data_IF_069659687328
#
_entry.id   IF_069659687328
#
_cell.length_a   1.000
_cell.length_b   1.000
_cell.length_c   1.000
_cell.angle_alpha   90.00
_cell.angle_beta   90.00
_cell.angle_gamma   90.00
#
_symmetry.space_group_name_H-M   'P 1'
#
loop_
_entity.id
_entity.type
_entity.pdbx_description
1 polymer ?
#
# COMPACT_ATOMS: atom_id res chain seq x y z
N UNK A 1 7.43 -6.16 35.42
CA UNK A 1 7.80 -6.98 33.77
C UNK A 1 7.05 -6.06 32.89
N UNK A 2 8.14 -5.94 31.95
CA UNK A 2 8.27 -5.33 30.99
C UNK A 2 7.64 -6.12 29.97
N UNK A 3 6.24 -5.96 29.43
CA UNK A 3 5.16 -7.06 28.29
C UNK A 3 6.08 -6.39 26.49
N UNK A 4 6.85 -7.38 26.53
CA UNK A 4 7.24 -7.10 24.90
C UNK A 4 7.01 -8.14 24.21
N UNK A 5 5.61 -8.55 24.45
CA UNK A 5 4.27 -8.64 23.69
C UNK A 5 3.33 -8.69 23.83
N UNK A 6 2.59 -8.22 23.39
CA UNK A 6 0.38 -7.86 23.73
C UNK A 6 -0.35 -8.99 22.65
N UNK A 7 -1.13 -9.93 24.18
CA UNK A 7 -2.53 -10.19 23.29
C UNK A 7 -3.50 -9.29 22.40
N UNK A 8 -3.61 -9.70 21.03
CA UNK A 8 -4.40 -9.31 20.84
C UNK A 8 -6.22 -9.24 21.29
N UNK A 9 -6.88 -8.09 21.50
CA UNK A 9 -7.87 -8.13 22.40
C UNK A 9 -9.31 -7.56 21.23
N UNK A 10 -8.52 -6.69 20.19
CA UNK A 10 -9.40 -5.36 19.65
C UNK A 10 -10.37 -5.60 18.27
N UNK A 11 -11.12 -5.89 18.25
CA UNK A 11 -11.98 -5.60 16.73
C UNK A 11 -11.33 -5.71 15.92
N UNK A 12 -10.95 -6.20 14.54
CA UNK A 12 -10.77 -5.81 13.34
C UNK A 12 -11.68 -5.37 12.38
N UNK A 13 -11.02 -5.24 11.17
CA UNK A 13 -11.88 -5.22 9.89
C UNK A 13 -12.14 -6.74 9.75
N UNK A 14 -13.36 -7.00 9.01
CA UNK A 14 -13.48 -7.65 8.54
C UNK A 14 -12.71 -8.36 7.03
N UNK A 15 -12.08 -9.51 7.56
CA UNK A 15 -11.47 -9.76 5.97
C UNK A 15 -11.97 -9.62 4.58
N UNK A 16 -13.32 -9.90 4.48
CA UNK A 16 -14.03 -9.27 2.79
C UNK A 16 -14.05 -8.10 2.96
N UNK A 17 -13.58 -7.59 3.62
CA UNK A 17 -13.50 -5.36 3.46
C UNK A 17 -11.80 -5.50 3.19
N UNK A 18 -11.56 -6.31 3.38
CA UNK A 18 -9.73 -6.15 2.59
C UNK A 18 -9.73 -6.31 0.97
N UNK A 19 -9.21 -5.84 0.22
CA UNK A 19 -9.06 -6.53 -1.60
C UNK A 19 -7.79 -7.13 -1.73
N UNK A 20 -7.87 -8.17 -1.12
CA UNK A 20 -6.78 -9.34 -1.09
C UNK A 20 -8.33 -10.60 -1.87
N UNK A 21 -7.25 -11.26 -2.71
CA UNK A 21 -8.24 -12.51 -3.36
C UNK A 21 -9.05 -13.47 -2.34
N UNK A 22 -9.95 -13.84 -2.50
CA UNK A 22 -10.64 -14.89 -1.50
C UNK A 22 -9.99 -16.25 -1.40
N UNK A 23 -9.65 -16.41 -2.60
CA UNK A 23 -8.75 -17.99 -3.05
C UNK A 23 -7.63 -17.99 -1.96
N UNK A 24 -6.72 -16.45 -2.10
CA UNK A 24 -5.14 -16.41 -1.16
C UNK A 24 -5.83 -16.51 0.22
N UNK A 25 -6.60 -15.52 0.74
CA UNK A 25 -7.29 -15.77 2.11
C UNK A 25 -7.92 -17.28 2.32
N UNK A 26 -8.55 -17.98 1.44
CA UNK A 26 -8.66 -19.43 2.14
C UNK A 26 -7.56 -20.34 2.35
N UNK A 27 -6.81 -19.99 1.18
CA UNK A 27 -5.46 -20.89 1.16
C UNK A 27 -4.59 -20.40 2.25
N UNK A 28 -4.44 -19.20 2.52
CA UNK A 28 -3.36 -18.70 4.20
C UNK A 28 -4.60 -19.58 5.54
N UNK A 29 -6.15 -19.41 5.35
CA UNK A 29 -6.61 -19.76 6.25
C UNK A 29 -6.33 -21.32 6.34
N UNK A 30 -6.15 -21.91 6.07
CA UNK A 30 -5.77 -23.35 5.24
C UNK A 30 -4.25 -24.07 5.56
N UNK A 31 -3.33 -23.26 5.22
CA UNK A 31 -2.07 -23.55 5.88
C UNK A 31 -1.98 -22.68 7.46
N UNK A 32 -2.49 -21.92 8.21
CA UNK A 32 -2.33 -21.64 9.37
C UNK A 32 -3.32 -22.70 10.23
N UNK A 33 -4.05 -23.58 9.86
CA UNK A 33 -4.30 -24.67 10.64
C UNK A 33 -3.89 -25.85 10.62
N UNK A 34 -3.00 -26.02 10.05
CA UNK A 34 -1.97 -27.31 9.49
C UNK A 34 -1.25 -27.18 10.66
N UNK A 35 -1.36 -28.67 11.39
CA UNK A 35 -0.59 -28.90 12.56
C UNK A 35 0.82 -29.30 13.01
N UNK A 36 1.84 -28.35 13.26
CA UNK A 36 3.03 -28.96 13.85
C UNK A 36 4.28 -29.94 13.60
N UNK A 37 3.73 -30.00 12.17
CA UNK A 37 5.17 -30.97 11.52
C UNK A 37 5.86 -29.77 10.07
N UNK A 38 5.88 -28.89 10.22
CA UNK A 38 6.53 -27.56 9.16
C UNK A 38 6.04 -26.22 9.82
N UNK A 39 7.13 -25.50 9.85
CA UNK A 39 7.13 -24.38 10.08
C UNK A 39 6.26 -23.26 9.05
N UNK A 40 5.05 -22.58 9.77
CA UNK A 40 4.30 -22.04 8.83
C UNK A 40 4.15 -20.33 8.76
N UNK A 41 5.28 -19.83 8.41
CA UNK A 41 5.47 -18.22 8.33
C UNK A 41 5.33 -18.22 7.12
N UNK A 42 4.02 -16.48 7.44
CA UNK A 42 3.57 -16.10 6.42
C UNK A 42 4.56 -14.58 6.05
N UNK A 43 4.76 -14.18 5.07
CA UNK A 43 5.05 -12.39 5.08
C UNK A 43 4.33 -11.67 4.06
N UNK A 44 3.74 -10.87 5.08
CA UNK A 44 2.99 -9.63 4.04
C UNK A 44 3.63 -8.33 3.63
N UNK A 45 4.32 -8.12 2.76
CA UNK A 45 4.42 -7.10 2.40
C UNK A 45 3.86 -5.68 1.23
N UNK A 46 4.15 -4.75 1.37
CA UNK A 46 4.30 -3.89 0.78
C UNK A 46 3.54 -2.56 1.31
N UNK A 47 3.16 -1.27 0.44
CA UNK A 47 3.21 0.14 0.94
C UNK A 47 2.69 -0.06 2.44
N UNK A 48 3.33 0.92 3.45
CA UNK A 48 2.27 1.56 4.57
C UNK A 48 0.79 2.25 4.45
N UNK A 49 0.00 1.51 5.29
CA UNK A 49 -1.45 1.71 5.00
C UNK A 49 -1.92 1.30 4.31
N UNK A 50 -1.85 0.05 3.92
CA UNK A 50 -2.31 -0.39 2.87
C UNK A 50 -3.40 -2.29 4.05
N UNK A 51 -3.69 -1.91 4.71
CA UNK A 51 -4.04 -2.78 5.95
C UNK A 51 -3.51 -4.09 6.39
N UNK A 52 -1.94 -4.28 5.88
CA UNK A 52 -1.56 -5.70 6.06
C UNK A 52 -1.67 -5.69 7.69
N UNK A 53 -1.83 -4.91 8.82
CA UNK A 53 -1.68 -5.36 10.22
C UNK A 53 -2.95 -6.09 10.55
N UNK A 54 -4.31 -5.21 10.11
CA UNK A 54 -5.51 -5.73 9.78
C UNK A 54 -5.89 -6.63 9.70
N UNK A 55 -5.38 -7.01 8.57
CA UNK A 55 -5.69 -7.94 7.74
C UNK A 55 -5.43 -9.77 8.86
N UNK A 56 -4.01 -9.55 8.93
CA UNK A 56 -3.09 -10.43 10.32
C UNK A 56 -3.88 -10.69 10.94
N UNK A 57 -4.86 -9.58 11.98
CA UNK A 57 -5.62 -9.92 12.83
C UNK A 57 -6.68 -10.14 12.36
N UNK A 58 -7.47 -9.95 11.09
CA UNK A 58 -8.52 -10.90 10.78
C UNK A 58 -8.42 -12.28 10.71
N UNK A 59 -7.10 -12.54 9.86
CA UNK A 59 -6.72 -14.25 9.81
C UNK A 59 -6.81 -14.67 11.35
N UNK A 60 -6.50 -14.45 12.29
CA UNK A 60 -6.58 -14.72 13.67
C UNK A 60 -7.84 -15.05 14.07
N UNK A 61 -8.90 -13.85 13.97
CA UNK A 61 -9.79 -13.76 14.27
C UNK A 61 -10.73 -14.80 13.77
N UNK A 62 -10.88 -14.69 12.19
CA UNK A 62 -11.57 -16.10 11.61
C UNK A 62 -11.01 -17.19 11.79
N UNK A 63 -9.81 -17.10 12.31
CA UNK A 63 -9.24 -18.71 12.83
C UNK A 63 -9.54 -19.22 13.87
N UNK A 64 -10.47 -18.36 14.97
CA UNK A 64 -10.64 -18.52 16.07
C UNK A 64 -9.29 -18.77 17.40
N UNK A 65 -8.31 -18.06 16.48
CA UNK A 65 -6.95 -18.15 17.78
C UNK A 65 -6.65 -17.10 18.53
N UNK A 66 -5.98 -17.51 19.41
CA UNK A 66 -4.75 -15.59 20.15
C UNK A 66 -3.94 -15.75 19.29
N UNK A 67 -3.94 -14.30 19.26
CA UNK A 67 -2.87 -13.57 18.48
C UNK A 67 -1.89 -12.86 19.42
N UNK A 68 -0.84 -12.91 19.05
CA UNK A 68 -0.13 -12.18 20.18
C UNK A 68 0.71 -11.27 19.21
N UNK A 69 1.11 -10.27 19.30
CA UNK A 69 1.61 -9.32 18.82
C UNK A 69 3.18 -8.89 19.54
N UNK A 70 3.93 -8.81 18.60
CA UNK A 70 5.40 -8.36 18.96
C UNK A 70 5.91 -6.93 19.07
N UNK A 71 5.18 -6.09 20.39
CA UNK A 71 6.07 -4.73 20.58
C UNK A 71 6.79 -4.10 19.82
N UNK A 72 7.16 -3.06 19.28
CA UNK A 72 8.05 -2.04 19.69
C UNK A 72 8.28 -0.70 20.48
N UNK A 73 9.12 -0.91 21.22
CA UNK A 73 9.73 -0.09 21.98
C UNK A 73 10.76 0.75 21.59
N UNK A 74 10.61 2.49 21.88
CA UNK A 74 11.69 2.88 22.09
C UNK A 74 12.97 2.78 22.51
N UNK A 75 14.03 2.48 21.56
CA UNK A 75 15.00 1.80 21.98
C UNK A 75 15.79 0.61 21.92
N UNK A 76 14.57 0.10 21.17
CA UNK A 76 14.62 -1.64 20.99
C UNK A 76 15.39 -1.84 19.90
N UNK A 77 16.60 -2.33 20.30
CA UNK A 77 17.57 -3.44 19.20
C UNK A 77 16.85 -4.32 19.09
N UNK A 78 17.75 -4.60 17.64
CA UNK A 78 17.17 -5.74 17.03
C UNK A 78 17.06 -7.25 18.22
N UNK A 79 17.99 -7.06 18.61
CA UNK A 79 18.33 -8.57 19.55
C UNK A 79 17.16 -8.57 20.96
N UNK A 80 16.80 -7.02 21.21
CA UNK A 80 15.76 -7.32 22.07
C UNK A 80 14.11 -7.84 21.53
N UNK A 81 13.77 -7.48 19.98
CA UNK A 81 12.52 -7.78 19.56
C UNK A 81 13.30 -9.92 19.21
N UNK A 82 14.39 -9.91 19.05
CA UNK A 82 14.48 -11.34 18.72
C UNK A 82 14.07 -12.04 20.09
N UNK A 83 14.35 -11.44 21.10
CA UNK A 83 14.34 -12.31 22.66
C UNK A 83 12.92 -12.22 23.04
N UNK A 84 12.67 -10.69 22.25
CA UNK A 84 10.42 -11.09 22.73
C UNK A 84 9.77 -11.96 21.69
N UNK A 85 10.55 -12.39 20.79
CA UNK A 85 9.53 -13.46 19.87
C UNK A 85 10.11 -15.03 20.28
N UNK A 86 10.93 -15.06 20.79
CA UNK A 86 11.87 -16.56 21.32
C UNK A 86 11.00 -16.77 22.94
N UNK A 87 10.46 -15.07 23.50
CA UNK A 87 9.73 -15.62 25.44
C UNK A 87 8.60 -16.16 24.85
N UNK A 88 7.75 -15.08 22.95
CA UNK A 88 6.36 -15.25 23.17
C UNK A 88 6.15 -17.07 22.42
N UNK A 89 7.37 -17.13 21.46
CA UNK A 89 6.69 -18.60 21.18
C UNK A 89 7.31 -19.93 21.95
N UNK A 90 8.01 -19.31 23.20
CA UNK A 90 7.76 -20.47 24.29
C UNK A 90 6.83 -20.28 25.27
N UNK A 91 6.32 -19.43 25.37
CA UNK A 91 4.74 -18.99 25.98
C UNK A 91 3.68 -19.93 25.62
N UNK A 92 4.03 -19.58 24.10
CA UNK A 92 2.78 -20.57 23.20
C UNK A 92 3.22 -22.21 23.03
N UNK A 93 4.17 -22.46 23.00
CA UNK A 93 4.66 -23.65 22.58
C UNK A 93 4.31 -24.87 23.27
N UNK A 94 2.88 -24.41 24.88
CA UNK A 94 2.64 -25.60 25.84
C UNK A 94 1.39 -25.30 25.08
N UNK A 95 0.93 -24.20 24.08
CA UNK A 95 -1.22 -24.10 24.31
C UNK A 95 -1.39 -24.06 22.76
N UNK A 96 -2.73 -23.77 22.63
CA UNK A 96 -3.56 -23.69 22.00
C UNK A 96 -3.47 -23.03 20.38
N UNK A 97 -2.61 -23.26 19.96
CA UNK A 97 -2.08 -23.07 18.30
C UNK A 97 -2.26 -21.40 17.92
N UNK A 98 -1.92 -20.59 18.90
CA UNK A 98 -1.75 -19.32 18.94
C UNK A 98 -0.80 -18.66 17.60
N UNK A 99 -1.44 -17.62 17.26
CA UNK A 99 -0.44 -17.00 16.03
C UNK A 99 0.03 -16.08 16.69
N UNK A 100 1.34 -15.58 15.96
CA UNK A 100 2.39 -14.85 16.11
C UNK A 100 2.98 -13.51 15.04
N UNK A 101 2.41 -12.20 15.61
CA UNK A 101 2.21 -11.30 14.39
C UNK A 101 3.58 -10.43 14.62
N UNK A 102 4.63 -10.39 13.99
CA UNK A 102 5.54 -9.35 13.66
C UNK A 102 5.76 -8.50 13.18
N UNK A 103 4.82 -7.24 13.37
CA UNK A 103 4.88 -6.15 12.63
C UNK A 103 6.19 -4.97 12.23
N UNK A 104 6.05 -4.08 11.20
CA UNK A 104 7.17 -3.67 11.23
C UNK A 104 8.51 -4.50 11.90
N UNK A 105 8.89 -5.82 10.67
CA UNK A 105 9.68 -6.38 10.37
C UNK A 105 10.96 -5.87 9.43
N UNK A 106 10.77 -4.74 9.02
CA UNK A 106 12.39 -4.38 8.19
C UNK A 106 13.49 -4.45 8.52
N UNK A 107 13.53 -3.99 9.62
CA UNK A 107 14.60 -4.39 10.95
C UNK A 107 15.43 -5.40 10.69
N UNK A 108 14.32 -6.43 10.68
CA UNK A 108 14.63 -8.11 11.52
C UNK A 108 15.05 -8.34 10.23
N UNK A 109 14.53 -8.28 9.06
CA UNK A 109 14.33 -8.77 8.07
C UNK A 109 15.53 -8.19 7.06
N UNK A 110 15.99 -7.40 7.51
CA UNK A 110 17.40 -6.63 6.56
C UNK A 110 18.70 -7.59 6.32
N UNK A 111 18.75 -8.65 5.97
CA UNK A 111 19.69 -9.31 5.41
C UNK A 111 20.51 -9.38 4.25
N UNK A 112 19.96 -8.11 3.51
CA UNK A 112 21.65 -8.38 2.48
C UNK A 112 22.82 -7.25 2.45
N UNK A 113 23.58 -7.44 2.55
CA UNK A 113 24.42 -6.82 2.62
C UNK A 113 25.09 -6.10 1.37
N UNK A 114 24.66 -4.71 1.29
CA UNK A 114 24.26 -3.50 0.42
C UNK A 114 25.22 -2.47 1.20
N UNK A 115 26.33 -1.87 0.70
CA UNK A 115 26.81 -0.79 0.98
C UNK A 115 25.71 0.34 1.01
N UNK A 116 25.17 0.52 0.42
CA UNK A 116 23.55 0.97 0.82
C UNK A 116 22.54 0.73 1.74
N UNK A 117 22.64 -0.22 2.38
CA UNK A 117 21.47 -0.44 3.02
C UNK A 117 21.55 0.37 3.82
N UNK A 118 20.26 0.96 4.42
CA UNK A 118 20.08 1.71 5.81
C UNK A 118 19.25 0.98 6.94
N UNK A 119 20.82 0.70 7.62
CA UNK A 119 20.35 -0.53 8.91
C UNK A 119 21.61 -1.34 8.79
N UNK A 120 21.88 -1.55 10.29
CA UNK A 120 22.53 -3.08 10.83
C UNK A 120 22.04 -4.40 10.05
N UNK A 121 22.82 -4.89 8.97
CA UNK A 121 22.49 -6.49 8.71
C UNK A 121 22.45 -7.21 9.66
N UNK A 122 21.00 -7.71 9.39
CA UNK A 122 20.53 -8.55 10.44
C UNK A 122 21.62 -10.56 10.20
N UNK A 123 21.89 -10.79 11.77
CA UNK A 123 22.38 -12.60 11.56
C UNK A 123 21.27 -13.33 10.56
N UNK A 124 22.17 -13.70 9.39
CA UNK A 124 21.14 -14.83 8.62
C UNK A 124 21.03 -15.69 9.21
N UNK A 125 21.67 -16.32 10.14
CA UNK A 125 21.49 -17.84 10.59
C UNK A 125 20.93 -17.88 12.07
N UNK A 126 20.57 -17.14 12.82
CA UNK A 126 19.48 -17.05 14.00
C UNK A 126 17.98 -16.62 12.99
N UNK A 127 17.84 -15.93 11.63
CA UNK A 127 16.80 -16.22 10.98
C UNK A 127 15.86 -17.23 10.37
N UNK A 128 17.47 -17.99 9.84
CA UNK A 128 17.05 -18.93 8.91
C UNK A 128 16.41 -20.01 9.98
N UNK A 129 17.13 -20.41 11.24
CA UNK A 129 17.04 -20.93 11.78
C UNK A 129 15.71 -20.81 12.50
N UNK A 130 15.18 -19.56 13.00
CA UNK A 130 13.96 -19.45 13.59
C UNK A 130 12.78 -19.24 12.56
N UNK A 131 12.84 -19.66 10.92
CA UNK A 131 12.08 -19.23 10.10
C UNK A 131 12.04 -20.98 9.64
N UNK A 132 13.12 -22.06 10.33
CA UNK A 132 12.83 -23.46 10.05
C UNK A 132 12.10 -24.22 10.75
N UNK A 133 12.25 -23.69 12.34
CA UNK A 133 11.61 -23.88 13.59
C UNK A 133 10.23 -24.57 13.57
N UNK A 134 10.09 -26.32 13.67
CA UNK A 134 8.63 -26.89 13.60
C UNK A 134 8.10 -26.13 14.44
N UNK A 135 6.74 -25.52 14.56
CA UNK A 135 5.39 -25.59 15.06
C UNK A 135 5.17 -24.23 15.51
N UNK A 136 6.03 -23.40 14.93
CA UNK A 136 5.98 -21.92 14.74
C UNK A 136 4.82 -21.32 13.56
N UNK A 137 3.99 -20.53 14.14
CA UNK A 137 3.16 -20.12 13.23
C UNK A 137 2.88 -18.46 12.84
N UNK A 138 3.88 -17.81 12.45
CA UNK A 138 4.20 -16.49 12.37
C UNK A 138 3.77 -15.78 11.35
N UNK A 139 3.27 -14.49 11.22
CA UNK A 139 2.76 -13.52 10.33
C UNK A 139 3.98 -12.59 10.47
N UNK A 140 4.81 -11.97 9.46
CA UNK A 140 5.63 -11.04 9.41
C UNK A 140 5.10 -9.97 8.63
N UNK A 141 5.51 -8.99 8.62
CA UNK A 141 4.29 -7.43 8.18
C UNK A 141 5.93 -6.96 8.02
N UNK A 142 6.07 -6.45 6.77
CA UNK A 142 6.93 -5.42 5.98
C UNK A 142 6.44 -4.34 5.37
N UNK A 143 7.47 -3.34 4.79
CA UNK A 143 7.11 -2.32 3.96
C UNK A 143 7.96 -2.29 2.61
N UNK A 144 8.48 -3.52 2.83
CA UNK A 144 9.37 -3.49 1.51
C UNK A 144 10.51 -5.06 1.59
N UNK A 145 10.67 -5.93 0.40
CA UNK A 145 11.62 -7.02 0.59
C UNK A 145 12.60 -6.56 -0.69
N UNK A 146 12.97 -5.17 -0.46
CA UNK A 146 14.42 -5.38 -1.10
C UNK A 146 15.71 -5.65 -0.79
N UNK A 147 15.66 -5.31 1.13
CA UNK A 147 16.92 -6.00 1.87
C UNK A 147 16.62 -7.30 2.50
N UNK A 148 16.00 -8.25 2.26
CA UNK A 148 15.50 -9.36 2.12
C UNK A 148 16.12 -10.19 1.55
N UNK A 149 16.99 -11.23 1.66
CA UNK A 149 18.36 -12.27 1.17
C UNK A 149 17.23 -13.30 0.68
N UNK A 150 17.19 -13.66 -0.67
CA UNK A 150 16.73 -14.91 -1.36
C UNK A 150 16.41 -15.73 -0.77
N UNK A 151 17.57 -16.64 0.12
CA UNK A 151 17.90 -17.67 0.76
C UNK A 151 16.37 -17.57 1.83
N UNK A 152 16.24 -16.22 2.71
CA UNK A 152 15.39 -16.01 3.97
C UNK A 152 13.74 -16.17 2.86
N UNK A 153 13.87 -15.35 1.82
CA UNK A 153 12.56 -15.30 0.92
C UNK A 153 12.40 -16.32 0.75
N UNK A 154 12.98 -17.83 0.67
CA UNK A 154 12.43 -19.29 0.05
C UNK A 154 12.03 -19.66 1.86
N UNK A 155 12.48 -19.32 2.52
CA UNK A 155 11.43 -19.76 3.85
C UNK A 155 10.46 -19.40 4.09
N UNK A 156 9.75 -18.87 3.50
CA UNK A 156 8.25 -18.41 4.07
C UNK A 156 7.15 -19.37 3.18
N UNK A 157 6.25 -19.80 3.42
CA UNK A 157 5.39 -20.97 3.52
C UNK A 157 4.61 -19.97 2.31
N UNK A 158 4.48 -18.44 2.86
CA UNK A 158 3.50 -18.05 1.64
C UNK A 158 3.96 -16.69 1.58
N UNK A 159 3.43 -15.94 0.95
CA UNK A 159 3.99 -14.34 0.77
C UNK A 159 2.21 -13.80 -0.42
N UNK A 160 2.00 -12.92 0.59
CA UNK A 160 0.92 -11.69 -0.54
C UNK A 160 1.83 -10.37 -0.42
N UNK A 161 1.23 -9.48 -1.74
CA UNK A 161 1.55 -8.11 -1.82
C UNK A 161 0.53 -7.85 -1.60
N UNK A 162 0.65 -6.49 -1.03
CA UNK A 162 -0.34 -5.75 -0.80
C UNK A 162 0.25 -4.66 -1.16
N UNK A 163 -0.26 -4.37 -2.92
CA UNK A 163 -0.24 -3.41 -4.00
C UNK A 163 -0.56 -2.35 -3.04
N UNK A 164 -0.56 -0.75 -3.78
CA UNK A 164 -1.15 0.50 -3.97
C UNK A 164 -2.21 0.39 -4.27
N UNK A 165 -3.26 0.94 -3.45
CA UNK A 165 -4.66 1.27 -3.50
C UNK A 165 -5.03 1.40 -5.10
N UNK A 166 -5.26 1.38 -6.13
CA UNK A 166 -5.98 2.01 -7.59
C UNK A 166 -6.84 3.20 -7.05
N UNK A 167 -7.33 4.16 -8.19
CA UNK A 167 -8.57 4.94 -8.08
C UNK A 167 -9.73 4.09 -7.89
N UNK A 168 -10.36 3.30 -7.81
CA UNK A 168 -11.65 2.71 -7.39
C UNK A 168 -11.60 1.83 -6.29
N UNK A 169 -10.25 1.65 -6.00
CA UNK A 169 -10.53 1.05 -4.94
C UNK A 169 -10.01 2.14 -3.42
N UNK A 170 -8.97 2.80 -4.03
CA UNK A 170 -9.58 4.35 -2.91
C UNK A 170 -10.88 5.17 -2.92
N UNK A 171 -11.65 5.23 -4.03
CA UNK A 171 -12.97 5.43 -3.93
C UNK A 171 -13.55 5.01 -2.72
N UNK A 172 -13.78 3.44 -2.58
CA UNK A 172 -14.46 2.58 -2.19
C UNK A 172 -13.78 2.67 -0.87
N UNK A 173 -12.61 2.96 -0.30
CA UNK A 173 -12.14 3.07 0.89
C UNK A 173 -12.88 4.25 1.22
N UNK A 174 -12.50 5.23 0.41
CA UNK A 174 -13.23 6.50 0.84
C UNK A 174 -14.86 6.48 1.33
N UNK A 175 -15.68 6.06 0.39
CA UNK A 175 -17.18 5.55 0.66
C UNK A 175 -17.29 4.84 2.57
N UNK A 176 -16.38 3.59 2.31
CA UNK A 176 -16.78 2.64 3.12
C UNK A 176 -16.72 3.73 4.39
N UNK A 177 -15.20 4.17 4.69
CA UNK A 177 -15.21 5.01 5.58
C UNK A 177 -15.93 6.29 6.17
N UNK A 178 -16.99 7.10 5.10
CA UNK A 178 -18.01 8.52 4.77
C UNK A 178 -19.09 7.47 5.99
N UNK A 179 -19.61 6.28 5.13
CA UNK A 179 -20.70 5.64 5.67
C UNK A 179 -20.72 5.20 6.91
N UNK A 180 -19.10 4.37 7.66
CA UNK A 180 -18.66 4.29 9.54
C UNK A 180 -19.62 5.19 9.64
N UNK A 181 -18.99 6.17 9.55
CA UNK A 181 -19.25 7.50 10.01
C UNK A 181 -20.39 8.16 10.08
N UNK A 182 -20.93 8.10 9.58
CA UNK A 182 -22.84 8.04 9.12
C UNK A 182 -22.90 9.29 8.78
N UNK A 183 -21.41 9.70 7.92
CA UNK A 183 -21.46 11.70 6.91
C UNK A 183 -21.20 11.28 5.44
N UNK A 184 -21.95 10.27 4.38
CA UNK A 184 -21.28 9.92 3.58
C UNK A 184 -22.39 11.15 2.65
N UNK A 185 -23.59 11.50 3.54
CA UNK A 185 -24.47 12.20 3.26
C UNK A 185 -24.49 13.88 2.50
N UNK A 186 -23.24 14.23 3.54
CA UNK A 186 -22.61 15.33 3.55
C UNK A 186 -21.67 15.52 2.23
N UNK A 187 -21.03 14.38 1.67
CA UNK A 187 -20.31 14.79 0.05
C UNK A 187 -21.19 14.53 -0.87
N UNK A 188 -20.98 14.89 -2.06
CA UNK A 188 -21.26 14.71 -3.27
C UNK A 188 -20.55 13.71 -3.94
N UNK A 189 -21.03 13.09 -5.05
CA UNK A 189 -19.92 12.38 -5.96
C UNK A 189 -18.27 12.93 -6.23
N UNK A 190 -18.89 14.00 -6.78
CA UNK A 190 -17.66 14.64 -7.42
C UNK A 190 -16.24 15.59 -6.15
N UNK A 191 -17.08 15.79 -5.40
CA UNK A 191 -16.38 16.25 -4.17
C UNK A 191 -15.62 14.73 -3.46
N UNK A 192 -16.34 13.72 -3.54
CA UNK A 192 -15.85 12.61 -3.16
C UNK A 192 -14.50 12.10 -3.77
N UNK A 193 -15.00 12.09 -5.04
CA UNK A 193 -13.73 11.90 -6.93
C UNK A 193 -12.74 13.21 -6.17
N UNK A 194 -12.81 14.30 -6.07
CA UNK A 194 -12.18 15.05 -5.70
C UNK A 194 -11.02 15.36 -5.02
N UNK A 195 -11.89 14.34 -3.26
CA UNK A 195 -10.45 14.06 -2.18
C UNK A 195 -9.69 12.71 -2.83
N UNK A 196 -10.63 11.55 -3.19
CA UNK A 196 -9.43 10.47 -3.94
C UNK A 196 -8.55 10.83 -4.74
N UNK A 197 -8.65 11.99 -5.29
CA UNK A 197 -7.20 12.28 -6.19
C UNK A 197 -6.24 13.06 -5.25
N UNK A 198 -7.11 13.90 -4.56
CA UNK A 198 -5.88 14.80 -3.55
C UNK A 198 -5.32 14.08 -2.78
N UNK A 199 -6.14 13.45 -2.23
CA UNK A 199 -5.66 12.60 -0.84
C UNK A 199 -5.32 10.97 -1.18
N UNK A 200 -3.85 10.55 -1.74
CA UNK A 200 -3.66 9.07 -1.84
C UNK A 200 -3.37 8.70 -0.01
N UNK A 201 -4.18 8.89 0.69
CA UNK A 201 -3.50 8.62 2.25
C UNK A 201 -4.39 6.88 2.77
N UNK A 202 -4.24 6.37 3.62
CA UNK A 202 -4.46 5.51 4.26
C UNK A 202 -6.02 5.77 4.85
N UNK A 203 -6.56 4.37 4.90
CA UNK A 203 -7.95 4.12 5.83
C UNK A 203 -8.31 5.00 7.10
N UNK A 204 -7.04 4.95 7.79
CA UNK A 204 -6.99 5.49 9.24
C UNK A 204 -6.63 6.67 9.38
N UNK A 205 -5.81 7.45 8.56
CA UNK A 205 -5.59 8.77 8.29
C UNK A 205 -7.22 9.11 7.75
N UNK A 206 -7.96 8.51 7.01
CA UNK A 206 -9.09 9.50 6.50
C UNK A 206 -10.00 8.99 8.03
N UNK A 207 -10.42 8.12 8.54
CA UNK A 207 -10.92 7.88 9.50
C UNK A 207 -10.69 8.83 10.75
N UNK A 208 -9.12 9.13 11.07
CA UNK A 208 -8.94 10.07 12.20
C UNK A 208 -9.72 11.59 11.79
N UNK A 209 -9.29 11.83 10.18
CA UNK A 209 -9.86 13.16 9.94
C UNK A 209 -11.29 13.46 10.09
N UNK A 210 -12.04 12.53 9.74
CA UNK A 210 -13.31 12.72 9.90
C UNK A 210 -13.65 12.76 11.19
N UNK A 211 -13.08 11.77 12.01
CA UNK A 211 -13.28 11.45 13.66
C UNK A 211 -13.21 13.31 14.06
N UNK A 212 -12.24 13.65 13.85
CA UNK A 212 -11.12 14.99 14.51
C UNK A 212 -12.23 15.69 14.14
N UNK A 213 -12.49 16.02 12.63
CA UNK A 213 -13.92 17.03 12.29
C UNK A 213 -15.11 17.10 13.32
N UNK A 214 -15.71 15.93 13.24
CA UNK A 214 -16.90 15.25 14.43
C UNK A 214 -16.46 16.30 15.61
N UNK A 215 -15.77 16.02 16.26
CA UNK A 215 -15.31 16.60 17.15
C UNK A 215 -15.30 17.69 17.57
N UNK A 216 -14.55 18.73 16.47
CA UNK A 216 -13.80 20.10 16.70
C UNK A 216 -14.93 21.21 15.92
N UNK A 217 -16.09 20.53 14.95
CA UNK A 217 -16.53 21.19 14.09
C UNK A 217 -17.78 22.06 14.51
N UNK A 218 -18.01 22.96 15.35
CA UNK A 218 -18.98 23.20 15.95
C UNK A 218 -20.56 23.62 15.51
N UNK A 219 -19.94 23.93 13.88
CA UNK A 219 -21.59 24.20 12.73
C UNK A 219 -21.43 24.18 11.53
N UNK A 220 -22.10 23.61 10.67
CA UNK A 220 -22.60 24.24 9.70
C UNK A 220 -21.44 22.82 9.01
N UNK A 221 -21.88 22.73 7.66
CA UNK A 221 -21.81 21.12 6.50
C UNK A 221 -19.92 21.76 6.42
N UNK A 222 -20.20 23.01 5.69
CA UNK A 222 -19.10 23.86 5.15
C UNK A 222 -17.58 23.49 6.09
N UNK A 223 -17.77 24.37 7.42
CA UNK A 223 -16.84 24.11 8.15
C UNK A 223 -16.52 22.72 8.86
N UNK A 224 -17.09 21.52 8.65
CA UNK A 224 -16.90 20.10 8.50
C UNK A 224 -16.04 19.53 7.67
N UNK A 225 -16.08 20.16 6.22
CA UNK A 225 -15.56 19.60 5.28
C UNK A 225 -14.20 20.41 5.14
N UNK A 226 -14.05 21.77 5.47
CA UNK A 226 -12.67 22.03 5.45
C UNK A 226 -11.56 21.85 6.69
N UNK A 227 -12.53 21.54 7.83
CA UNK A 227 -11.86 20.42 8.91
C UNK A 227 -10.78 19.44 8.29
N UNK A 228 -11.86 18.67 7.68
CA UNK A 228 -11.50 17.64 6.71
C UNK A 228 -10.46 17.59 6.16
N UNK A 229 -10.31 18.01 5.28
CA UNK A 229 -9.30 19.06 4.40
C UNK A 229 -7.94 19.40 5.11
N UNK A 230 -8.13 20.20 6.08
CA UNK A 230 -7.28 20.59 6.72
C UNK A 230 -6.29 19.74 7.84
N UNK A 231 -7.54 18.41 7.96
CA UNK A 231 -6.36 17.50 8.85
C UNK A 231 -5.73 16.93 7.40
N UNK A 232 -6.16 16.27 7.10
CA UNK A 232 -5.68 16.18 5.79
C UNK A 232 -4.90 16.25 4.89
N UNK A 233 -4.45 17.70 4.66
CA UNK A 233 -3.13 18.74 4.32
C UNK A 233 -2.13 18.25 5.44
N UNK A 234 -2.67 18.78 6.94
CA UNK A 234 -1.53 18.76 7.32
C UNK A 234 -0.86 17.23 7.65
N UNK A 235 -1.70 16.06 7.69
CA UNK A 235 -0.86 14.83 7.62
C UNK A 235 -0.17 14.56 6.05
N UNK A 236 -0.82 14.60 5.20
CA UNK A 236 0.41 14.87 3.99
C UNK A 236 1.66 15.52 3.86
N UNK A 237 1.30 16.24 4.52
CA UNK A 237 2.74 17.73 5.42
C UNK A 237 3.65 17.11 5.85
N UNK A 238 3.22 16.25 6.69
CA UNK A 238 4.11 15.46 7.63
C UNK A 238 4.58 13.65 7.03
N UNK A 239 4.33 13.64 6.20
CA UNK A 239 4.56 12.11 5.46
C UNK A 239 5.24 12.61 4.29
N UNK A 240 4.99 13.71 4.10
CA UNK A 240 6.67 14.61 2.93
C UNK A 240 7.65 15.39 3.22
N UNK A 241 7.95 14.92 4.58
CA UNK A 241 8.92 15.43 5.20
C UNK A 241 9.24 17.35 5.38
N UNK A 242 7.75 17.39 5.58
CA UNK A 242 7.38 19.08 6.02
C UNK A 242 7.45 19.84 4.24
N UNK A 243 7.84 19.03 3.65
CA UNK A 243 7.55 19.95 1.52
C UNK A 243 6.21 19.47 1.81
N UNK A 244 5.62 20.59 1.40
CA UNK A 244 4.05 20.92 1.07
C UNK A 244 3.95 19.85 -0.04
N UNK A 245 2.80 18.95 -0.47
CA UNK A 245 2.89 18.05 -1.46
C UNK A 245 2.75 18.38 -2.67
N UNK A 246 3.59 18.56 -4.04
CA UNK A 246 4.03 19.32 -4.71
C UNK A 246 2.37 18.90 -5.50
N UNK A 247 1.06 19.81 -5.29
CA UNK A 247 0.07 19.48 -5.22
C UNK A 247 0.00 19.29 -6.87
N UNK A 248 -0.66 17.61 -7.32
CA UNK A 248 -0.29 17.31 -8.59
C UNK A 248 -1.31 18.32 -8.75
N UNK A 249 -0.57 19.46 -9.80
CA UNK A 249 -1.22 20.56 -11.09
C UNK A 249 -2.53 19.71 -11.35
N UNK A 250 -3.39 21.36 -10.66
CA UNK A 250 -4.81 20.74 -11.26
C UNK A 250 -4.44 20.96 -12.60
N UNK A 251 -5.48 19.57 -12.67
CA UNK A 251 -5.63 20.22 -14.55
C UNK A 251 -6.61 21.12 -14.46
N UNK A 252 -6.14 22.23 -14.63
CA UNK A 252 -6.91 23.66 -14.82
C UNK A 252 -8.73 23.09 -15.29
N UNK A 253 -9.72 23.47 -14.88
CA UNK A 253 -10.88 23.27 -14.98
C UNK A 253 -11.14 24.15 -16.85
N UNK A 254 -10.30 24.66 -17.09
CA UNK A 254 -10.69 25.16 -18.18
C UNK A 254 -9.41 24.98 -18.99
N UNK A 255 -8.99 23.38 -19.09
CA UNK A 255 -8.35 23.52 -19.93
C UNK A 255 -8.62 22.80 -21.76
N UNK A 256 -8.19 23.87 -22.61
CA UNK A 256 -8.87 23.58 -23.99
C UNK A 256 -8.22 23.13 -24.78
N UNK A 257 -8.32 21.58 -25.46
CA UNK A 257 -7.48 21.36 -26.82
C UNK A 257 -7.45 22.51 -28.15
N UNK A 258 -8.63 23.27 -27.81
CA UNK A 258 -8.78 24.15 -29.35
C UNK A 258 -7.63 24.97 -29.02
N UNK A 259 -7.12 25.54 -28.43
CA UNK A 259 -6.00 26.11 -28.05
C UNK A 259 -4.32 26.17 -28.12
N UNK A 260 -4.53 24.06 -28.37
CA UNK A 260 -3.04 23.80 -28.70
C UNK A 260 -2.81 24.00 -30.40
N UNK A 261 -1.32 24.39 -30.22
CA UNK A 261 -0.60 24.29 -31.73
C UNK A 261 0.02 23.03 -31.69
N UNK A 262 -0.90 21.66 -32.09
CA UNK A 262 -0.53 20.53 -31.83
C UNK A 262 -0.25 20.14 -33.53
N UNK A 263 1.07 19.72 -33.96
CA UNK A 263 1.08 19.35 -35.64
C UNK A 263 0.65 17.95 -35.30
N UNK A 264 -0.53 17.99 -36.32
CA UNK A 264 -1.04 16.37 -36.45
C UNK A 264 -2.96 16.07 -36.17
N UNK A 265 -3.47 14.92 -36.40
CA UNK A 265 -5.01 15.07 -35.95
C UNK A 265 -4.93 14.33 -34.66
N UNK A 266 -5.43 15.40 -34.08
CA UNK A 266 -5.82 15.11 -32.15
C UNK A 266 -7.34 14.71 -32.08
N UNK A 267 -7.59 14.86 -33.04
CA UNK A 267 -8.91 14.33 -32.46
C UNK A 267 -9.05 12.38 -33.29
N UNK A 268 -8.66 12.34 -33.82
CA UNK A 268 -8.26 10.97 -34.52
C UNK A 268 -7.75 10.00 -33.44
N UNK A 269 -6.52 10.69 -32.85
CA UNK A 269 -5.67 9.74 -32.04
C UNK A 269 -6.66 9.94 -30.35
N UNK A 270 -7.48 11.27 -30.41
CA UNK A 270 -8.62 10.92 -29.39
C UNK A 270 -9.25 9.79 -29.08
N UNK A 271 -9.82 9.85 -30.45
CA UNK A 271 -10.93 8.40 -30.88
C UNK A 271 -10.27 7.08 -30.93
N UNK A 272 -9.47 6.79 -31.30
CA UNK A 272 -8.29 5.43 -31.52
C UNK A 272 -8.07 5.43 -30.04
N UNK A 273 -7.57 6.44 -28.50
CA UNK A 273 -7.06 6.19 -27.55
C UNK A 273 -8.89 5.95 -26.91
N UNK A 274 -9.68 6.20 -27.10
CA UNK A 274 -11.04 6.06 -26.25
C UNK A 274 -11.49 4.75 -27.10
N UNK A 275 -11.63 3.87 -28.18
CA UNK A 275 -11.61 2.68 -29.01
C UNK A 275 -10.79 1.84 -28.07
N UNK A 276 -9.06 1.83 -28.27
CA UNK A 276 -8.47 1.46 -27.15
C UNK A 276 -8.54 1.21 -25.49
N UNK A 277 -9.07 2.23 -25.32
CA UNK A 277 -9.66 2.27 -23.73
C UNK A 277 -10.86 1.09 -23.38
N UNK A 278 -11.45 1.35 -24.45
CA UNK A 278 -12.75 0.65 -24.63
C UNK A 278 -12.32 -1.13 -24.72
N UNK A 279 -11.56 -1.21 -25.41
CA UNK A 279 -10.97 -2.69 -25.90
C UNK A 279 -10.20 -3.66 -24.43
N UNK A 280 -9.79 -2.42 -23.81
CA UNK A 280 -8.76 -2.55 -22.06
C UNK A 280 -10.16 -2.84 -21.54
N UNK A 281 -11.36 -2.43 -21.75
CA UNK A 281 -12.07 -2.95 -20.16
C UNK A 281 -13.01 -4.19 -20.70
N UNK A 282 -12.93 -4.73 -21.98
CA UNK A 282 -13.96 -5.76 -22.27
C UNK A 282 -12.40 -6.82 -21.90
N UNK A 283 -11.36 -6.97 -21.51
CA UNK A 283 -10.58 -7.83 -21.09
C UNK A 283 -10.50 -8.78 -22.73
N UNK A 284 -10.84 -8.43 -23.78
CA UNK A 284 -10.44 -9.00 -24.71
C UNK A 284 -9.02 -9.93 -24.97
N UNK A 285 -8.67 -10.95 -24.48
CA UNK A 285 -7.66 -11.39 -24.74
C UNK A 285 -6.26 -11.50 -25.67
N UNK A 286 -7.20 -10.91 -27.14
CA UNK A 286 -6.18 -10.80 -28.14
C UNK A 286 -6.14 -8.81 -28.48
N UNK A 287 -6.58 -8.30 -27.72
CA UNK A 287 -5.97 -6.75 -27.71
C UNK A 287 -4.60 -6.92 -27.23
N UNK A 288 -4.24 -5.52 -28.50
CA UNK A 288 -2.90 -4.82 -27.92
C UNK A 288 -3.00 -4.35 -26.91
N UNK A 289 -2.03 -4.26 -25.83
CA UNK A 289 -2.09 -3.79 -24.56
C UNK A 289 -1.25 -2.36 -24.40
N UNK A 290 -0.69 -2.41 -25.53
CA UNK A 290 0.30 -0.79 -25.38
C UNK A 290 -0.18 0.26 -26.20
N UNK A 291 -0.50 0.99 -25.91
CA UNK A 291 -0.45 2.05 -26.77
C UNK A 291 0.89 3.35 -26.45
N UNK A 292 1.58 3.87 -27.57
CA UNK A 292 2.74 4.54 -27.15
C UNK A 292 2.25 5.56 -28.19
N UNK A 293 2.50 6.84 -27.06
CA UNK A 293 2.34 8.56 -27.26
C UNK A 293 3.68 8.95 -27.29
N UNK A 294 4.74 9.45 -28.15
CA UNK A 294 5.38 10.30 -28.29
C UNK A 294 5.46 11.99 -28.51
N UNK A 295 5.09 13.06 -27.55
CA UNK A 295 5.00 14.12 -27.40
C UNK A 295 6.27 14.94 -27.80
N UNK A 296 6.89 15.84 -28.56
CA UNK A 296 7.73 16.72 -29.10
C UNK A 296 7.49 17.93 -29.04
N UNK A 297 9.10 18.86 -29.15
CA UNK A 297 8.67 19.82 -29.15
C UNK A 297 9.27 21.24 -27.52
N UNK A 298 8.75 22.40 -28.04
CA UNK A 298 9.91 23.23 -27.28
C UNK A 298 9.40 22.74 -25.55
N UNK A 299 10.02 23.86 -24.91
CA UNK A 299 9.57 23.88 -23.85
C UNK A 299 8.21 24.54 -23.00
N UNK A 300 7.40 24.30 -22.59
CA UNK A 300 6.29 25.07 -22.03
C UNK A 300 4.84 25.25 -23.44
N UNK A 301 5.24 24.21 -23.92
CA UNK A 301 4.04 24.07 -25.36
C UNK A 301 3.12 23.22 -24.94
N UNK A 302 3.12 22.52 -23.89
CA UNK A 302 1.45 22.05 -23.42
C UNK A 302 1.71 20.62 -23.11
N UNK A 303 3.01 20.30 -23.52
CA UNK A 303 3.32 18.40 -23.82
C UNK A 303 2.22 17.84 -22.31
N UNK A 304 2.83 18.07 -21.30
CA UNK A 304 2.26 17.55 -19.67
C UNK A 304 0.92 18.04 -19.62
N UNK A 305 0.20 18.48 -20.00
CA UNK A 305 -1.49 19.49 -19.88
C UNK A 305 -1.78 18.36 -21.02
N UNK A 306 -1.32 18.18 -21.91
CA UNK A 306 -2.11 17.54 -22.96
C UNK A 306 -1.75 15.66 -22.72
N UNK A 307 -0.83 15.17 -22.05
CA UNK A 307 -1.20 14.00 -21.05
C UNK A 307 -2.18 13.64 -20.11
N UNK A 308 -2.09 15.00 -19.15
CA UNK A 308 -2.76 14.94 -18.02
C UNK A 308 -4.76 15.31 -18.46
N UNK A 309 -4.73 16.03 -19.22
CA UNK A 309 -6.12 15.98 -20.33
C UNK A 309 -6.27 14.55 -20.67
N UNK A 310 -5.38 13.95 -21.34
CA UNK A 310 -5.67 13.03 -22.19
C UNK A 310 -6.11 10.70 -20.77
N UNK A 311 -5.05 11.47 -20.21
CA UNK A 311 -5.45 10.34 -19.07
C UNK A 311 -6.78 10.96 -18.39
N UNK A 312 -7.15 12.39 -17.70
CA UNK A 312 -8.49 12.67 -17.18
C UNK A 312 -9.66 12.07 -18.50
N UNK A 313 -9.71 12.65 -19.44
CA UNK A 313 -10.86 11.99 -20.81
C UNK A 313 -10.89 10.87 -20.64
N UNK A 314 -10.13 10.09 -20.38
CA UNK A 314 -10.01 8.32 -20.50
C UNK A 314 -10.52 7.76 -19.03
N UNK A 315 -10.30 9.02 -18.14
CA UNK A 315 -10.63 8.39 -16.13
C UNK A 315 -9.92 7.36 -16.33
N UNK A 316 -8.40 7.62 -16.42
CA UNK A 316 -6.89 6.69 -16.48
C UNK A 316 -6.29 7.39 -15.18
N UNK A 317 -5.63 6.70 -14.88
CA UNK A 317 -4.73 7.20 -13.64
C UNK A 317 -3.50 7.59 -14.32
N UNK A 318 -2.97 8.61 -14.35
CA UNK A 318 -1.58 9.32 -15.15
C UNK A 318 -0.24 9.07 -14.02
N UNK A 319 0.20 8.46 -14.51
CA UNK A 319 1.87 7.85 -13.47
C UNK A 319 2.97 8.69 -13.84
N UNK A 320 3.49 10.16 -13.56
CA UNK A 320 4.22 10.90 -14.50
C UNK A 320 5.47 10.01 -13.39
N UNK A 321 6.87 10.00 -14.38
CA UNK A 321 8.34 9.46 -14.07
C UNK A 321 9.40 10.26 -14.35
N UNK A 322 10.17 10.90 -13.96
CA UNK A 322 11.41 11.81 -13.90
C UNK A 322 12.46 10.87 -14.88
N UNK A 323 13.08 10.57 -15.43
CA UNK A 323 14.39 11.17 -16.09
C UNK A 323 15.31 10.06 -15.00
N UNK A 324 15.62 11.20 -13.61
CA UNK A 324 16.12 10.90 -12.26
C UNK A 324 15.56 9.75 -11.62
N UNK A 325 14.23 9.43 -11.99
CA UNK A 325 13.21 8.10 -11.04
C UNK A 325 13.62 7.02 -11.90
N UNK A 326 14.60 6.96 -12.86
CA UNK A 326 14.40 5.98 -13.83
C UNK A 326 16.02 5.38 -14.39
N UNK A 327 16.75 6.38 -14.44
CA UNK A 327 18.55 5.88 -14.40
C UNK A 327 18.85 6.21 -13.15
N UNK A 328 19.86 4.61 -12.92
CA UNK A 328 20.91 4.97 -11.89
C UNK A 328 22.40 4.75 -12.32
N UNK A 329 23.14 5.72 -12.05
CA UNK A 329 24.69 5.17 -12.12
C UNK A 329 25.09 3.98 -12.17
N UNK A 330 24.47 2.80 -11.32
CA UNK A 330 25.20 1.51 -11.24
C UNK A 330 24.38 0.81 -12.41
N UNK A 331 24.95 -0.39 -12.96
CA UNK A 331 24.99 -1.06 -13.71
C UNK A 331 23.69 -2.17 -13.19
N UNK A 332 22.63 -2.23 -13.97
CA UNK A 332 21.69 -3.21 -13.71
C UNK A 332 20.29 -2.52 -12.74
N UNK A 333 20.66 -1.79 -11.97
CA UNK A 333 19.66 -0.61 -11.33
C UNK A 333 18.62 -0.06 -12.03
N UNK A 334 18.84 0.45 -13.67
CA UNK A 334 17.99 0.92 -14.56
C UNK A 334 17.09 0.50 -15.32
N UNK A 335 17.51 -0.75 -15.68
CA UNK A 335 16.54 -1.89 -16.21
C UNK A 335 15.70 -2.59 -14.81
N UNK A 336 16.04 -2.63 -13.24
CA UNK A 336 15.07 -3.16 -12.60
C UNK A 336 13.96 -1.68 -11.80
N UNK A 337 14.69 -0.66 -12.02
CA UNK A 337 13.86 0.39 -12.02
C UNK A 337 12.41 0.47 -13.25
N UNK A 338 13.12 0.33 -14.57
CA UNK A 338 12.28 0.35 -15.57
C UNK A 338 11.29 -0.53 -15.59
N UNK A 339 11.25 -1.76 -14.82
CA UNK A 339 10.83 -3.00 -14.77
C UNK A 339 9.62 -2.88 -13.47
N UNK A 340 9.79 -2.15 -12.64
CA UNK A 340 9.41 -1.47 -11.80
C UNK A 340 8.40 -0.76 -11.53
N UNK A 341 8.21 0.50 -12.34
CA UNK A 341 7.55 1.46 -12.93
C UNK A 341 6.17 0.74 -14.31
N UNK A 342 6.60 -0.69 -14.85
CA UNK A 342 5.51 -0.96 -15.92
C UNK A 342 4.88 -2.06 -15.10
N UNK A 343 5.39 -2.65 -13.71
CA UNK A 343 4.85 -3.09 -12.99
C UNK A 343 3.76 -2.93 -11.71
N UNK A 344 4.17 -1.41 -11.62
CA UNK A 344 3.22 -0.17 -11.30
C UNK A 344 2.33 0.11 -11.96
N UNK A 345 2.30 0.15 -12.72
CA UNK A 345 1.49 0.73 -14.06
C UNK A 345 -0.02 -0.36 -13.86
N UNK A 346 0.74 -1.87 -14.31
CA UNK A 346 -0.04 -2.96 -14.53
C UNK A 346 -1.18 -3.20 -13.35
#
# INVERSE_FOLDING_TARGET
AKNYFVRFSRKTIPLENHLIDPKVTDNLLSLLKVKRESPNHILLYGPPGTGKTSYALGLAQKLGVPAYEILREEGNTTNKRRTAILACLNMINGGDGSLVIVDEADNLLNTKNSWFSRGETQDKGWLNQLLEEPGARMIWITNSISDIEDSVMRRFAFSVHFRAFNRRQRLSLWESVLRRHRVKSRFDTKEINRLVMRYPVSAAIIDLSIRKALETSKSGEVAFKEVVTMNLDAHLTLINDGNKPQMKEKIEENYSIEGLNVEGNLPAIMENLEEFNHCLRRSDQHAVRNFNLLFYGPPGAGKSELARYIAGHLERELMVKRVSDVVSPYIGETEQNISRIFSEAE
#
